data_IF_114605403418
#
_entry.id   IF_114605403418
#
_cell.length_a   1.000
_cell.length_b   1.000
_cell.length_c   1.000
_cell.angle_alpha   90.00
_cell.angle_beta   90.00
_cell.angle_gamma   90.00
#
_symmetry.space_group_name_H-M   'P 1'
#
loop_
_entity.id
_entity.type
_entity.pdbx_description
1 polymer ?
#
# COMPACT_ATOMS: atom_id res chain seq x y z
N UNK A 1 16.05 -4.98 -11.27
CA UNK A 1 15.22 -5.49 -11.75
C UNK A 1 14.96 -7.31 -11.18
N UNK A 2 13.98 -7.48 -10.63
CA UNK A 2 13.90 -9.04 -9.39
C UNK A 2 13.83 -9.92 -10.32
N UNK A 3 14.91 -11.38 -10.15
CA UNK A 3 14.21 -12.27 -10.91
C UNK A 3 13.42 -13.07 -11.48
N UNK A 4 13.04 -13.48 -12.19
CA UNK A 4 11.51 -14.04 -12.50
C UNK A 4 11.35 -15.76 -11.62
N UNK A 5 12.92 -15.91 -11.22
CA UNK A 5 12.59 -17.37 -10.57
C UNK A 5 12.52 -17.23 -9.24
N UNK A 6 12.26 -15.64 -8.54
CA UNK A 6 12.59 -15.34 -7.22
C UNK A 6 11.57 -15.90 -6.32
N UNK A 7 11.62 -16.64 -5.19
CA UNK A 7 10.24 -16.92 -4.61
C UNK A 7 10.65 -15.83 -3.10
N UNK A 8 9.32 -15.21 -2.80
CA UNK A 8 9.00 -14.47 -1.62
C UNK A 8 7.96 -15.44 -0.28
N UNK A 9 8.82 -15.27 1.15
CA UNK A 9 7.98 -15.52 1.62
C UNK A 9 7.34 -14.22 2.64
N UNK A 10 6.07 -14.99 3.25
CA UNK A 10 5.69 -14.17 4.40
C UNK A 10 6.50 -14.46 5.40
N UNK A 11 6.63 -13.32 6.57
CA UNK A 11 7.51 -13.21 7.81
C UNK A 11 6.37 -13.21 8.38
N UNK A 12 6.48 -13.48 10.13
CA UNK A 12 5.99 -13.37 10.77
C UNK A 12 5.20 -11.86 11.02
N UNK A 13 5.55 -10.90 10.85
CA UNK A 13 5.02 -9.75 11.16
C UNK A 13 4.42 -9.05 10.08
N UNK A 14 4.52 -9.91 8.57
CA UNK A 14 3.44 -9.98 7.56
C UNK A 14 2.17 -10.79 7.78
N UNK A 15 2.22 -11.89 8.49
CA UNK A 15 0.85 -12.75 9.05
C UNK A 15 0.41 -11.77 10.26
N UNK A 16 1.10 -11.01 10.88
CA UNK A 16 0.17 -10.48 11.78
C UNK A 16 -0.38 -9.03 11.33
N UNK A 17 0.32 -8.68 9.98
CA UNK A 17 -0.17 -7.29 9.08
C UNK A 17 -1.58 -7.81 8.95
N UNK A 18 -1.43 -8.99 8.20
CA UNK A 18 -3.04 -9.56 7.62
C UNK A 18 -3.89 -9.66 8.38
N UNK A 19 -3.79 -9.99 9.95
CA UNK A 19 -4.81 -9.44 10.78
C UNK A 19 -5.01 -8.64 11.79
N UNK A 20 -3.77 -7.63 11.79
CA UNK A 20 -3.95 -6.42 12.78
C UNK A 20 -4.48 -4.73 11.16
N UNK A 21 -3.96 -5.19 10.47
CA UNK A 21 -4.10 -4.10 9.18
C UNK A 21 -3.13 -2.74 10.13
N UNK A 22 -1.91 -3.03 10.32
CA UNK A 22 -1.17 -1.24 11.18
C UNK A 22 -0.33 -0.76 10.39
N UNK A 23 0.32 -1.51 9.17
CA UNK A 23 1.08 -0.48 8.44
C UNK A 23 0.40 0.61 6.91
N UNK A 24 -0.93 0.11 7.28
CA UNK A 24 -1.37 1.41 6.52
C UNK A 24 -1.41 0.58 4.84
N UNK A 25 -1.52 -0.47 4.97
CA UNK A 25 -1.04 -0.87 3.46
C UNK A 25 -1.98 -0.44 2.17
N UNK A 26 -1.80 -0.21 1.30
CA UNK A 26 -2.98 0.23 -0.20
C UNK A 26 -3.52 -1.53 -0.75
N UNK A 27 -4.34 -1.24 -1.50
CA UNK A 27 -5.10 -2.44 -1.97
C UNK A 27 -4.46 -3.12 -2.47
N UNK A 28 -3.57 -2.69 -3.37
CA UNK A 28 -2.39 -3.43 -4.26
C UNK A 28 -1.24 -3.75 -3.11
N UNK A 29 -1.19 -3.65 -2.79
CA UNK A 29 0.02 -3.79 -1.25
C UNK A 29 -0.85 -5.61 -0.83
N UNK A 30 -1.94 -5.48 -0.02
CA UNK A 30 -2.76 -6.08 0.58
C UNK A 30 -2.72 -7.31 -0.45
N UNK A 31 -2.97 -7.25 -1.54
CA UNK A 31 -3.25 -8.60 -2.65
C UNK A 31 -1.82 -9.05 -3.05
N UNK A 32 -1.04 -8.54 -3.13
CA UNK A 32 0.51 -8.81 -3.56
C UNK A 32 0.53 -10.11 -1.87
N UNK A 33 0.59 -9.27 -0.58
CA UNK A 33 1.11 -9.67 0.56
C UNK A 33 0.29 -11.26 0.64
N UNK A 34 -1.48 -11.40 0.43
CA UNK A 34 -1.94 -12.37 0.72
C UNK A 34 -1.57 -13.27 -0.55
N UNK A 35 -0.88 -12.45 -1.59
CA UNK A 35 -0.82 -13.92 -2.72
C UNK A 35 0.44 -14.33 -2.57
N UNK A 36 1.57 -13.97 -1.36
CA UNK A 36 2.78 -14.69 -1.09
C UNK A 36 2.73 -16.20 -0.11
N UNK A 37 3.18 -16.80 -0.99
CA UNK A 37 2.67 -18.47 -0.14
C UNK A 37 3.92 -19.04 -0.05
N UNK A 38 5.20 -18.56 -0.14
CA UNK A 38 6.55 -19.25 0.31
C UNK A 38 6.80 -20.30 -1.21
N UNK A 39 6.10 -20.30 -1.97
CA UNK A 39 6.44 -21.14 -3.14
C UNK A 39 6.32 -20.70 -4.09
N UNK A 40 5.41 -19.90 -4.56
CA UNK A 40 5.05 -19.27 -5.44
C UNK A 40 6.10 -18.30 -6.31
N UNK A 41 6.75 -18.59 -7.55
CA UNK A 41 7.68 -17.56 -7.85
C UNK A 41 6.79 -16.11 -8.31
N UNK A 42 7.76 -15.31 -8.42
CA UNK A 42 7.31 -13.94 -8.48
C UNK A 42 6.61 -13.76 -9.82
N UNK A 43 6.95 -14.95 -11.08
CA UNK A 43 6.24 -14.40 -11.82
C UNK A 43 4.79 -15.19 -12.02
N UNK A 44 4.91 -16.36 -11.12
CA UNK A 44 3.79 -16.72 -10.78
C UNK A 44 2.26 -16.11 -9.81
N UNK A 45 3.27 -15.59 -9.03
CA UNK A 45 2.31 -14.48 -8.32
C UNK A 45 1.71 -13.25 -9.53
N UNK A 46 2.70 -12.93 -10.16
CA UNK A 46 2.51 -11.88 -11.09
C UNK A 46 1.21 -12.00 -11.86
N UNK A 47 1.35 -13.36 -12.52
CA UNK A 47 0.30 -14.02 -13.53
C UNK A 47 -0.82 -13.93 -12.87
N UNK A 48 -1.13 -14.23 -11.38
CA UNK A 48 -2.50 -14.75 -10.82
C UNK A 48 -3.08 -12.59 -10.63
N UNK A 49 -2.37 -11.84 -10.23
CA UNK A 49 -2.77 -10.95 -10.05
C UNK A 49 -2.29 -9.43 -11.57
N UNK A 50 -3.26 -10.33 -12.67
CA UNK A 50 -2.96 -9.71 -14.26
C UNK A 50 -3.87 -8.48 -14.15
N UNK A 51 -4.54 -7.85 -13.01
CA UNK A 51 -5.51 -7.44 -12.60
C UNK A 51 -4.52 -5.37 -12.39
N UNK A 52 -3.44 -6.26 -11.86
CA UNK A 52 -2.14 -4.51 -11.61
C UNK A 52 -1.07 -4.71 -12.71
N UNK A 53 -0.91 -3.15 -12.92
CA UNK A 53 0.32 -3.31 -13.91
C UNK A 53 1.55 -3.41 -13.42
N UNK A 54 2.13 -4.36 -14.09
CA UNK A 54 3.74 -4.03 -13.49
C UNK A 54 4.69 -2.96 -12.72
N UNK A 55 4.19 -2.12 -12.79
CA UNK A 55 5.07 -0.83 -12.35
C UNK A 55 4.44 -0.84 -10.23
N UNK A 56 3.06 -1.39 -10.81
CA UNK A 56 2.49 -1.12 -9.40
C UNK A 56 2.91 -2.19 -8.77
N UNK A 57 2.47 -3.69 -9.02
CA UNK A 57 3.08 -4.61 -9.00
C UNK A 57 4.30 -5.01 -7.87
N UNK A 58 5.26 -4.04 -8.93
CA UNK A 58 6.71 -4.09 -9.03
C UNK A 58 7.14 -3.13 -7.17
N UNK A 59 6.38 -2.14 -7.12
CA UNK A 59 5.94 -0.84 -6.50
C UNK A 59 5.68 -1.58 -4.77
N UNK A 60 4.45 -2.21 -5.42
CA UNK A 60 4.12 -2.90 -4.23
C UNK A 60 4.76 -4.11 -3.20
N UNK A 61 5.29 -4.48 -4.37
CA UNK A 61 6.41 -5.73 -3.78
C UNK A 61 7.53 -5.27 -2.86
N UNK A 62 8.25 -4.05 -3.56
CA UNK A 62 9.30 -3.60 -3.21
C UNK A 62 9.31 -2.96 -1.66
N UNK A 63 7.68 -2.59 -1.74
CA UNK A 63 7.46 -1.88 -0.42
C UNK A 63 6.88 -3.00 0.60
N UNK A 64 6.49 -3.77 0.51
CA UNK A 64 6.46 -5.28 1.49
C UNK A 64 7.66 -5.68 1.70
N UNK A 65 8.89 -5.79 0.97
CA UNK A 65 9.91 -5.97 0.96
C UNK A 65 10.86 -5.52 2.26
N UNK A 66 10.73 -3.65 2.05
CA UNK A 66 11.36 -2.34 3.08
C UNK A 66 10.39 -2.64 3.90
N UNK A 67 9.25 -3.11 4.12
CA UNK A 67 8.50 -3.09 5.41
C UNK A 67 8.85 -4.60 6.34
N UNK A 68 9.49 -5.18 5.95
CA UNK A 68 9.97 -6.83 6.47
C UNK A 68 8.73 -7.43 6.42
N UNK A 69 7.62 -7.17 5.78
CA UNK A 69 6.62 -8.15 5.78
C UNK A 69 6.81 -9.51 5.17
N UNK A 70 7.45 -9.32 4.24
CA UNK A 70 8.37 -10.67 3.54
C UNK A 70 9.54 -10.57 2.98
N UNK A 71 9.94 -11.11 2.85
CA UNK A 71 11.47 -11.88 2.27
C UNK A 71 11.60 -12.58 1.07
N UNK A 72 12.69 -12.45 0.44
CA UNK A 72 13.18 -13.74 -0.31
C UNK A 72 14.38 -14.48 0.32
N UNK A 73 13.79 -15.62 -0.41
CA UNK A 73 14.02 -16.79 -0.32
C UNK A 73 15.28 -17.18 -1.44
N UNK A 74 16.09 -17.60 -0.89
CA UNK A 74 17.66 -17.59 -1.73
C UNK A 74 17.26 -19.45 -1.71
N UNK A 75 17.27 -20.01 -0.76
CA UNK A 75 17.71 -21.26 -1.68
C UNK A 75 15.66 -21.81 -0.65
N UNK A 76 14.91 -22.64 -2.01
CA UNK A 76 13.68 -22.62 -1.82
C UNK A 76 13.89 -24.44 -1.31
N UNK A 77 13.15 -24.86 -0.46
CA UNK A 77 12.79 -26.05 -0.25
C UNK A 77 12.26 -27.18 -1.33
N UNK A 78 12.28 -27.90 -1.89
CA UNK A 78 11.43 -29.40 -2.55
C UNK A 78 9.67 -29.61 -1.61
N UNK A 79 10.40 -30.06 -0.61
CA UNK A 79 9.14 -30.37 0.40
C UNK A 79 8.51 -29.06 1.11
N UNK A 80 8.40 -27.80 1.05
CA UNK A 80 8.05 -26.88 1.57
C UNK A 80 6.41 -26.62 1.12
N UNK A 81 5.60 -26.61 2.27
CA UNK A 81 4.14 -26.33 2.23
C UNK A 81 3.81 -25.09 1.67
N UNK A 82 2.92 -24.56 0.67
CA UNK A 82 2.22 -23.25 0.85
C UNK A 82 1.66 -22.66 1.84
N UNK A 83 2.26 -21.80 2.41
CA UNK A 83 1.67 -21.14 3.62
C UNK A 83 0.09 -20.49 3.09
N UNK A 84 -0.72 -21.11 3.66
CA UNK A 84 -2.33 -20.80 3.22
C UNK A 84 -2.69 -20.34 4.69
N UNK A 85 -3.64 -19.02 3.96
CA UNK A 85 -4.28 -18.25 4.82
C UNK A 85 -5.97 -18.76 4.71
N UNK A 86 -6.78 -18.44 5.72
CA UNK A 86 -7.99 -18.52 6.16
C UNK A 86 -8.82 -17.39 5.44
N UNK A 87 -9.85 -17.92 4.49
CA UNK A 87 -10.59 -16.74 3.86
C UNK A 87 -11.35 -15.81 3.99
N UNK A 88 -11.93 -15.93 5.51
CA UNK A 88 -12.26 -15.41 6.26
C UNK A 88 -11.59 -13.76 7.19
N UNK A 89 -10.23 -14.70 7.08
CA UNK A 89 -9.21 -13.89 7.43
C UNK A 89 -8.78 -12.77 5.70
N UNK A 90 -8.74 -13.45 4.63
CA UNK A 90 -8.38 -12.46 3.51
C UNK A 90 -9.66 -11.34 3.47
N UNK A 91 -10.77 -12.03 3.45
CA UNK A 91 -12.27 -11.10 3.00
C UNK A 91 -11.73 -9.91 4.13
N UNK A 92 -11.64 -10.25 5.36
CA UNK A 92 -11.72 -9.19 6.29
C UNK A 92 -10.53 -8.35 6.14
N UNK A 93 -9.30 -8.66 5.68
CA UNK A 93 -8.38 -7.83 4.94
C UNK A 93 -8.21 -7.28 3.92
N UNK A 94 -9.40 -7.29 3.16
CA UNK A 94 -9.07 -6.98 1.98
C UNK A 94 -10.37 -5.89 1.58
N UNK A 95 -11.45 -6.00 2.98
CA UNK A 95 -12.02 -5.01 3.27
C UNK A 95 -11.58 -3.55 3.29
N UNK A 96 -11.73 -2.86 3.03
CA UNK A 96 -11.27 -1.09 3.50
C UNK A 96 -11.67 -0.35 4.68
N UNK A 97 -10.94 -0.31 4.98
CA UNK A 97 -11.43 0.37 6.98
C UNK A 97 -11.26 1.97 6.26
N UNK A 98 -12.48 2.68 6.97
CA UNK A 98 -12.33 4.16 6.88
C UNK A 98 -10.77 5.06 7.34
N UNK A 99 -9.90 4.28 7.60
CA UNK A 99 -8.58 5.24 8.62
C UNK A 99 -7.70 4.19 6.93
N UNK A 100 -7.89 3.86 6.12
CA UNK A 100 -7.10 3.31 5.06
C UNK A 100 -6.72 4.31 3.95
N UNK A 101 -5.58 4.79 3.81
CA UNK A 101 -5.22 5.67 2.70
C UNK A 101 -5.75 4.99 1.47
N UNK A 102 -7.01 6.35 0.73
CA UNK A 102 -7.89 6.60 -0.58
C UNK A 102 -6.42 6.28 -1.48
N UNK A 103 -6.05 5.21 -1.91
CA UNK A 103 -5.06 5.82 -3.22
C UNK A 103 -5.60 6.22 -4.31
N UNK A 104 -6.34 7.48 -4.64
CA UNK A 104 -6.62 8.36 -5.19
C UNK A 104 -5.43 8.12 -6.29
N UNK A 105 -5.45 7.22 -7.52
CA UNK A 105 -5.28 6.58 -8.77
C UNK A 105 -4.92 8.02 -9.82
N UNK A 106 -3.91 9.07 -9.31
CA UNK A 106 -3.54 9.85 -10.13
C UNK A 106 -3.08 9.13 -11.63
N UNK A 107 -3.67 8.49 -12.62
CA UNK A 107 -3.56 7.86 -13.28
C UNK A 107 -2.20 8.90 -14.28
N UNK A 108 -0.97 8.14 -14.14
CA UNK A 108 0.28 8.75 -14.73
C UNK A 108 0.73 10.36 -14.87
N UNK A 109 2.09 10.06 -14.12
CA UNK A 109 2.71 11.92 -13.60
C UNK A 109 3.05 12.45 -15.10
N UNK A 110 2.72 11.42 -16.62
CA UNK A 110 2.74 12.24 -17.65
C UNK A 110 1.38 12.85 -18.29
N UNK A 111 0.17 12.44 -17.72
CA UNK A 111 -0.96 13.07 -18.04
C UNK A 111 -1.10 14.13 -16.88
N UNK A 112 -0.46 14.36 -15.72
CA UNK A 112 0.10 15.74 -14.85
C UNK A 112 0.78 16.43 -15.25
N UNK A 113 1.47 16.23 -16.43
CA UNK A 113 2.72 17.26 -17.57
C UNK A 113 1.70 18.13 -18.15
N UNK A 114 0.73 16.98 -18.79
CA UNK A 114 -0.15 17.29 -19.72
C UNK A 114 -1.42 18.26 -18.97
N UNK A 115 -2.06 18.10 -18.43
CA UNK A 115 -3.11 18.92 -17.15
C UNK A 115 -2.26 19.95 -17.02
N UNK A 116 -1.28 20.17 -16.34
CA UNK A 116 -0.14 21.04 -16.07
C UNK A 116 -0.12 22.37 -16.61
N UNK A 117 0.48 21.71 -18.34
CA UNK A 117 0.33 22.14 -19.38
C UNK A 117 -0.69 23.12 -20.22
N UNK A 118 -1.92 22.55 -19.64
CA UNK A 118 -3.03 22.53 -20.49
C UNK A 118 -3.57 23.92 -19.74
N UNK A 119 -3.57 23.52 -18.05
CA UNK A 119 -3.57 24.38 -17.25
C UNK A 119 -3.06 25.45 -18.04
N UNK A 120 -1.23 25.79 -17.99
CA UNK A 120 -0.21 26.93 -18.20
C UNK A 120 -0.85 27.44 -19.92
N UNK A 121 -1.51 26.66 -20.45
CA UNK A 121 -2.09 27.62 -21.72
C UNK A 121 -3.49 28.10 -21.47
N UNK A 122 -4.49 27.43 -20.25
CA UNK A 122 -5.66 28.00 -20.44
C UNK A 122 -5.16 29.55 -19.70
N UNK A 123 -4.33 29.98 -18.74
CA UNK A 123 -4.35 30.61 -17.63
C UNK A 123 -3.51 31.92 -19.04
N UNK A 124 -2.48 31.30 -19.76
CA UNK A 124 -2.44 32.21 -20.77
C UNK A 124 -3.20 32.90 -21.97
N UNK A 125 -4.24 32.10 -21.84
CA UNK A 125 -5.23 32.37 -22.72
C UNK A 125 -6.30 33.14 -22.33
N UNK A 126 -6.39 33.28 -20.68
CA UNK A 126 -7.00 34.22 -19.91
C UNK A 126 -6.04 35.34 -19.30
N UNK A 127 -5.76 36.24 -20.02
CA UNK A 127 -5.54 37.61 -19.96
C UNK A 127 -6.92 38.36 -19.49
N UNK A 128 -7.12 38.78 -18.44
CA UNK A 128 -8.25 39.84 -17.84
C UNK A 128 -7.35 41.41 -18.82
N UNK A 129 -8.15 41.84 -19.61
CA UNK A 129 -7.90 42.92 -20.34
C UNK A 129 -7.85 43.94 -19.09
N UNK A 130 -6.47 44.05 -18.59
CA UNK A 130 -6.33 45.24 -17.72
C UNK A 130 -6.07 46.17 -18.44
N UNK A 131 -7.13 47.11 -18.32
CA UNK A 131 -7.19 48.99 -19.09
C UNK A 131 -5.84 49.16 -18.32
N UNK A 132 -5.24 49.80 -19.12
CA UNK A 132 -3.44 50.08 -18.89
C UNK A 132 -3.78 51.44 -18.67
N UNK A 133 -3.59 51.93 -17.43
CA UNK A 133 -3.63 53.21 -16.91
C UNK A 133 -2.21 53.71 -17.07
N UNK A 134 -2.45 54.83 -17.91
CA UNK A 134 -0.43 55.63 -17.71
C UNK A 134 -0.10 56.01 -17.04
N UNK A 135 1.29 56.02 -16.81
CA UNK A 135 2.39 56.10 -15.73
C UNK A 135 2.13 57.60 -16.15
N UNK A 136 1.91 58.58 -14.48
CA UNK A 136 2.65 59.81 -14.90
C UNK A 136 3.98 59.73 -14.74
N UNK A 137 4.33 60.25 -15.86
CA UNK A 137 6.17 60.94 -15.46
C UNK A 137 6.87 61.56 -14.72
N UNK A 138 7.79 61.40 -13.59
CA UNK A 138 8.70 62.03 -12.85
C UNK A 138 9.74 61.48 -13.89
N UNK A 139 10.47 62.62 -14.07
CA UNK A 139 12.02 63.01 -14.68
C UNK A 139 12.93 61.73 -13.90
N UNK A 140 13.83 61.74 -15.17
CA UNK A 140 15.04 61.59 -15.52
C UNK A 140 15.91 62.05 -14.86
N UNK A 141 17.65 60.56 -14.50
CA UNK A 141 18.82 61.28 -14.54
C UNK A 141 19.53 60.23 -15.57
N UNK A 142 20.40 60.57 -15.91
CA UNK A 142 21.25 59.53 -17.24
C UNK A 142 22.41 58.71 -16.00
N UNK A 143 22.61 57.52 -16.65
CA UNK A 143 23.50 56.92 -16.95
C UNK A 143 23.85 56.51 -18.06
N UNK A 144 25.34 56.61 -18.81
CA UNK A 144 25.59 56.22 -19.84
C UNK A 144 26.13 54.80 -19.88
N UNK A 145 25.86 53.76 -21.33
CA UNK A 145 26.18 52.72 -21.91
C UNK A 145 27.71 52.83 -22.29
N UNK A 146 28.06 51.74 -21.83
CA UNK A 146 29.55 50.97 -22.60
C UNK A 146 28.90 49.44 -22.53
N UNK A 147 29.93 49.32 -23.24
CA UNK A 147 29.14 47.73 -24.05
C UNK A 147 30.29 46.48 -23.41
N UNK A 148 29.95 45.14 -23.63
CA UNK A 148 30.52 43.92 -23.89
C UNK A 148 30.48 42.91 -23.15
N UNK A 149 30.08 42.05 -23.72
CA UNK A 149 30.48 40.13 -23.99
C UNK A 149 31.07 39.90 -22.88
N UNK A 150 30.69 38.57 -21.76
CA UNK A 150 31.54 37.63 -21.56
C UNK A 150 30.40 37.00 -21.33
N UNK A 151 30.48 35.41 -21.20
CA UNK A 151 30.08 34.27 -20.56
C UNK A 151 29.60 34.20 -18.90
N UNK A 152 28.35 33.28 -18.44
CA UNK A 152 27.66 33.46 -17.51
C UNK A 152 28.90 32.21 -16.61
N UNK A 153 29.51 32.70 -15.49
CA UNK A 153 30.51 31.64 -14.41
C UNK A 153 29.10 31.21 -13.77
N UNK A 154 29.55 29.85 -13.61
CA UNK A 154 29.16 29.08 -12.38
C UNK A 154 28.29 29.50 -11.37
N UNK A 155 27.53 29.20 -10.43
CA UNK A 155 26.66 29.61 -9.81
C UNK A 155 27.35 29.28 -8.33
N UNK A 156 28.38 30.74 -7.56
CA UNK A 156 28.68 30.36 -6.41
C UNK A 156 27.75 30.07 -5.66
N UNK A 157 28.24 28.63 -4.75
CA UNK A 157 27.93 28.30 -3.46
C UNK A 157 27.44 29.82 -2.50
N UNK A 158 26.51 30.18 -2.24
CA UNK A 158 25.92 31.11 -1.20
C UNK A 158 25.89 30.32 -0.07
N UNK A 159 26.77 30.41 1.07
CA UNK A 159 26.80 30.68 2.45
C UNK A 159 25.48 31.30 2.82
N UNK A 160 24.85 30.56 2.78
CA UNK A 160 23.51 30.40 3.94
C UNK A 160 24.13 29.90 5.37
N UNK A 161 24.63 30.89 5.56
CA UNK A 161 24.94 30.24 7.29
C UNK A 161 24.70 31.49 8.55
N UNK A 162 23.59 32.47 8.18
CA UNK A 162 23.08 33.18 9.19
C UNK A 162 21.42 33.45 9.48
N UNK A 163 20.92 31.91 9.73
CA UNK A 163 18.99 31.56 9.56
C UNK A 163 19.26 30.39 10.54
N UNK A 164 19.95 30.38 11.30
CA UNK A 164 19.97 29.06 12.64
C UNK A 164 20.47 29.33 13.64
N UNK A 165 20.13 30.49 14.50
CA UNK A 165 20.07 30.74 15.91
C UNK A 165 18.76 31.14 16.64
N UNK A 166 17.90 31.83 15.97
CA UNK A 166 16.26 31.65 16.02
C UNK A 166 15.94 29.96 16.19
N UNK A 167 15.84 29.29 14.93
CA UNK A 167 15.86 28.49 15.19
C UNK A 167 16.09 27.35 16.07
N UNK A 168 17.09 27.04 16.91
CA UNK A 168 17.38 26.20 17.16
C UNK A 168 16.86 26.79 18.80
N UNK A 169 16.95 27.55 19.47
CA UNK A 169 16.16 28.75 20.40
C UNK A 169 14.88 28.39 20.46
N UNK A 170 13.89 27.79 19.38
CA UNK A 170 12.37 27.80 19.14
C UNK A 170 12.42 26.16 19.51
N UNK A 171 13.54 25.18 18.99
CA UNK A 171 13.37 23.96 19.38
C UNK A 171 13.82 23.61 20.45
N UNK A 172 14.51 24.41 21.14
CA UNK A 172 14.72 24.52 22.78
C UNK A 172 13.55 24.22 23.50
N UNK A 173 12.63 25.55 23.29
CA UNK A 173 11.56 25.93 24.28
C UNK A 173 10.64 25.10 23.94
N UNK A 174 10.25 24.16 23.03
CA UNK A 174 9.38 23.44 22.78
C UNK A 174 10.19 22.01 23.49
N UNK A 175 11.03 21.41 23.51
CA UNK A 175 11.26 20.41 24.33
C UNK A 175 11.21 20.49 25.57
N UNK A 176 11.47 21.70 25.88
CA UNK A 176 11.26 21.86 27.65
C UNK A 176 9.63 22.11 27.72
N UNK A 177 8.51 22.31 27.20
CA UNK A 177 6.83 22.64 26.94
C UNK A 177 6.82 20.74 27.39
N UNK A 178 7.36 20.30 26.56
CA UNK A 178 7.00 18.75 26.44
C UNK A 178 7.41 17.98 27.82
N UNK A 179 8.76 18.24 28.10
CA UNK A 179 8.97 17.66 29.40
C UNK A 179 7.82 18.03 30.70
N UNK A 180 7.58 19.61 30.39
CA UNK A 180 6.67 19.45 31.64
C UNK A 180 5.52 18.91 31.51
N UNK A 181 4.54 19.27 30.33
CA UNK A 181 4.14 18.49 29.68
C UNK A 181 3.55 17.00 30.43
N UNK A 182 4.68 15.69 30.17
CA UNK A 182 5.33 14.48 30.41
C UNK A 182 5.18 14.63 31.85
N UNK A 183 5.35 15.38 32.60
CA UNK A 183 5.29 15.37 34.00
C UNK A 183 4.21 15.42 34.64
N UNK A 184 3.17 16.32 34.17
CA UNK A 184 2.08 16.16 34.82
C UNK A 184 1.10 15.31 34.63
N UNK A 185 1.89 14.38 33.18
CA UNK A 185 0.60 13.01 33.09
C UNK A 185 0.68 12.26 34.04
N UNK A 186 -0.96 11.97 35.03
CA UNK A 186 -1.37 11.34 36.26
C UNK A 186 -0.72 9.35 35.47
N UNK A 187 0.17 8.48 36.76
CA UNK A 187 0.08 7.92 36.12
C UNK A 187 -0.81 6.74 35.68
N UNK A 188 -0.82 5.62 34.91
CA UNK A 188 -2.05 4.76 34.34
C UNK A 188 -2.13 3.92 36.10
N UNK A 189 -3.64 3.84 36.31
CA UNK A 189 -4.00 3.13 37.90
C UNK A 189 -2.95 1.56 37.54
N UNK A 190 -3.30 1.16 38.89
CA UNK A 190 -1.55 -0.05 38.72
C UNK A 190 -3.03 -1.27 37.68
N UNK A 191 -2.15 -1.65 37.15
CA UNK A 191 -3.59 -3.35 36.71
C UNK A 191 -4.26 -3.48 37.38
N UNK A 192 -5.58 -3.89 37.28
CA UNK A 192 -5.95 -4.46 38.48
C UNK A 192 -6.02 -5.97 38.34
N UNK A 193 -5.77 -6.27 39.98
CA UNK A 193 -5.60 -8.06 39.20
C UNK A 193 -6.56 -9.06 38.85
N UNK A 194 -6.62 -8.90 37.49
CA UNK A 194 -7.38 -10.55 36.52
C UNK A 194 -8.13 -11.14 37.59
N UNK A 195 -9.39 -10.83 38.42
CA UNK A 195 -10.21 -12.15 39.15
C UNK A 195 -10.57 -13.12 37.79
N UNK A 196 -9.61 -13.88 37.83
CA UNK A 196 -10.01 -15.33 36.81
C UNK A 196 -11.20 -16.15 37.35
N UNK A 197 -12.16 -16.22 36.53
CA UNK A 197 -13.21 -16.63 37.03
C UNK A 197 -13.16 -18.25 37.32
N UNK A 198 -13.56 -19.13 38.27
CA UNK A 198 -12.87 -20.57 38.38
C UNK A 198 -13.98 -21.37 36.99
N UNK A 199 -12.99 -21.62 36.51
CA UNK A 199 -13.34 -22.71 35.37
C UNK A 199 -14.61 -23.45 35.92
N UNK A 200 -15.99 -23.22 35.13
CA UNK A 200 -16.82 -23.99 35.10
C UNK A 200 -16.80 -25.29 34.23
N UNK A 201 -16.60 -26.19 34.63
CA UNK A 201 -16.60 -27.36 34.23
C UNK A 201 -17.71 -27.77 32.95
N UNK A 202 -17.61 -27.37 32.16
CA UNK A 202 -18.23 -27.37 31.05
C UNK A 202 -18.31 -28.31 30.10
N UNK A 203 -18.70 -29.57 30.64
CA UNK A 203 -19.72 -30.32 30.14
C UNK A 203 -19.21 -30.74 28.27
N UNK A 204 -18.52 -31.53 27.91
CA UNK A 204 -18.45 -32.13 26.84
C UNK A 204 -20.06 -32.34 26.26
N UNK A 205 -20.72 -31.49 25.26
CA UNK A 205 -22.27 -31.79 25.20
C UNK A 205 -21.95 -31.57 23.57
N UNK A 206 -21.52 -32.82 22.84
CA UNK A 206 -21.40 -33.07 21.15
C UNK A 206 -22.93 -32.33 21.20
N UNK A 207 -22.38 -31.44 20.05
CA UNK A 207 -23.74 -31.12 18.94
C UNK A 207 -24.02 -31.84 18.20
N UNK A 208 -25.15 -32.55 18.69
CA UNK A 208 -26.07 -33.19 17.78
C UNK A 208 -26.88 -32.00 17.22
N UNK A 209 -26.36 -31.80 15.69
CA UNK A 209 -27.26 -30.82 14.54
C UNK A 209 -27.83 -32.13 13.90
N UNK A 210 -28.82 -32.47 14.34
CA UNK A 210 -29.91 -33.19 13.16
C UNK A 210 -30.45 -31.95 12.71
N UNK A 211 -30.25 -31.50 11.39
CA UNK A 211 -31.15 -30.30 10.54
C UNK A 211 -31.20 -30.27 9.42
N UNK A 212 -31.69 -31.42 8.37
CA UNK A 212 -32.04 -30.69 7.04
C UNK A 212 -31.37 -30.04 6.00
N UNK A 213 -30.58 -30.64 5.09
CA UNK A 213 -30.23 -29.80 3.45
C UNK A 213 -29.14 -29.63 3.27
N UNK A 214 -27.98 -29.92 3.97
CA UNK A 214 -26.72 -30.62 2.99
C UNK A 214 -26.43 -31.47 2.26
N UNK A 215 -26.95 -31.67 1.00
CA UNK A 215 -26.78 -32.35 0.07
C UNK A 215 -25.72 -31.67 -0.27
N UNK A 216 -24.57 -33.19 -0.32
CA UNK A 216 -23.13 -32.59 -0.52
C UNK A 216 -23.00 -32.62 -1.94
N UNK A 217 -22.67 -31.29 -2.32
CA UNK A 217 -22.30 -31.23 -4.05
C UNK A 217 -21.59 -32.35 -4.52
N UNK A 218 -20.89 -32.65 -3.47
CA UNK A 218 -20.12 -33.45 -3.90
C UNK A 218 -20.06 -34.88 -4.96
N UNK A 219 -21.39 -35.72 -4.17
CA UNK A 219 -21.87 -36.78 -4.94
C UNK A 219 -22.66 -36.38 -6.00
N UNK A 220 -23.20 -35.37 -5.98
CA UNK A 220 -23.97 -34.71 -7.74
C UNK A 220 -23.19 -34.73 -8.80
N UNK A 221 -21.82 -34.74 -8.55
CA UNK A 221 -20.78 -34.24 -9.26
C UNK A 221 -20.22 -36.20 -9.86
N UNK A 222 -20.25 -36.49 -8.41
CA UNK A 222 -19.68 -38.22 -9.34
C UNK A 222 -20.92 -38.65 -9.26
N UNK A 223 -22.19 -38.49 -9.77
CA UNK A 223 -23.62 -39.31 -10.24
C UNK A 223 -23.56 -38.86 -11.34
N UNK A 224 -23.05 -37.69 -11.90
CA UNK A 224 -23.25 -36.62 -13.07
C UNK A 224 -21.87 -36.97 -14.02
N UNK A 225 -20.92 -37.48 -13.39
CA UNK A 225 -19.52 -38.05 -14.19
C UNK A 225 -19.84 -39.79 -14.62
N UNK A 226 -20.59 -40.40 -13.31
CA UNK A 226 -21.11 -41.73 -14.25
C UNK A 226 -21.88 -42.19 -15.34
N UNK A 227 -22.89 -40.70 -14.99
CA UNK A 227 -24.06 -40.68 -15.92
C UNK A 227 -23.46 -40.33 -17.26
N UNK A 228 -22.53 -39.74 -17.64
CA UNK A 228 -21.71 -39.26 -18.84
C UNK A 228 -21.09 -40.34 -19.69
N UNK A 229 -20.09 -41.12 -18.75
CA UNK A 229 -19.39 -42.08 -18.94
C UNK A 229 -20.49 -43.56 -19.63
N UNK A 230 -21.78 -43.75 -19.15
CA UNK A 230 -22.06 -44.94 -19.08
C UNK A 230 -23.09 -44.23 -20.51
N UNK A 231 -23.57 -42.94 -20.55
CA UNK A 231 -24.02 -42.48 -22.01
C UNK A 231 -23.03 -42.60 -23.22
N UNK A 232 -21.61 -42.42 -22.93
CA UNK A 232 -20.72 -42.05 -23.92
C UNK A 232 -20.62 -44.29 -24.24
N UNK A 233 -20.65 -44.73 -23.41
CA UNK A 233 -20.61 -46.58 -23.76
C UNK A 233 -21.91 -47.09 -24.35
N UNK A 234 -23.32 -46.49 -24.38
CA UNK A 234 -24.44 -46.64 -25.32
C UNK A 234 -24.63 -46.00 -26.25
N UNK A 235 -24.06 -44.74 -26.44
CA UNK A 235 -24.28 -44.29 -27.79
C UNK A 235 -22.83 -44.65 -28.75
N UNK A 236 -22.17 -45.58 -28.30
CA UNK A 236 -21.04 -45.93 -29.00
C UNK A 236 -21.32 -47.89 -29.17
N UNK A 237 -22.05 -48.29 -28.39
CA UNK A 237 -23.01 -49.49 -28.75
C UNK A 237 -24.18 -49.15 -29.54
N UNK A 238 -24.63 -48.37 -30.15
CA UNK A 238 -26.12 -48.58 -30.72
C UNK A 238 -25.76 -47.83 -32.00
N UNK A 239 -25.82 -48.85 -33.16
CA UNK A 239 -25.50 -48.45 -34.70
C UNK A 239 -25.82 -47.47 -35.27
#
# INVERSE_FOLDING_TARGET
>A
MTDSATIFQRTHTGREEIHNKSHGLTQSERLVLIMVDGVSTYQGIRSKLSALTDDRFNRALQKLVANELIVEVFMPLDDQTPDELERTVIDRFLRQDPMDPVTVMLQDPEDELDLLKQARHAIAQWEPSIETVPPKREAMEDFPMLVDTAAPPAPAFRKESALAAEDVQAADDLMEELRAKRAQRPLPPPPQPIVVPPKSQMQEEEPQVSGFGAVHWGYWLIVAGLAFILGFFIARLVP
#
